data_IF_936553728811
#
_entry.id   IF_936553728811
#
_cell.length_a   1.000
_cell.length_b   1.000
_cell.length_c   1.000
_cell.angle_alpha   90.00
_cell.angle_beta   90.00
_cell.angle_gamma   90.00
#
_symmetry.space_group_name_H-M   'P 1'
#
loop_
_entity.id
_entity.type
_entity.pdbx_description
1 polymer ?
#
# COMPACT_ATOMS: atom_id res chain seq x y z
N UNK A 1 7.62 0.48 -27.32
CA UNK A 1 9.05 -0.09 -27.01
C UNK A 1 8.02 -1.39 -26.54
N UNK A 2 9.03 -2.79 -26.19
CA UNK A 2 8.43 -4.06 -26.26
C UNK A 2 9.47 -4.11 -24.81
N UNK A 3 8.76 -3.54 -23.63
CA UNK A 3 9.78 -4.01 -22.27
C UNK A 3 9.13 -5.32 -22.10
N UNK A 4 10.20 -6.37 -21.71
CA UNK A 4 9.92 -7.82 -21.25
C UNK A 4 8.85 -7.79 -19.94
N UNK A 5 8.18 -8.78 -20.20
CA UNK A 5 7.13 -9.25 -19.26
C UNK A 5 8.46 -8.77 -17.72
N UNK A 6 9.28 -8.62 -17.55
CA UNK A 6 10.23 -8.51 -16.20
C UNK A 6 10.31 -7.27 -15.83
N UNK A 7 10.60 -6.67 -16.74
CA UNK A 7 10.46 -5.30 -16.65
C UNK A 7 9.13 -4.81 -16.14
N UNK A 8 8.22 -4.83 -17.04
CA UNK A 8 6.86 -4.98 -16.39
C UNK A 8 6.45 -5.32 -15.22
N UNK A 9 6.98 -6.55 -15.05
CA UNK A 9 6.67 -6.76 -12.89
C UNK A 9 7.33 -6.22 -12.52
N UNK A 10 8.23 -5.95 -12.49
CA UNK A 10 9.28 -4.93 -11.56
C UNK A 10 9.01 -3.29 -11.14
N UNK A 11 8.49 -2.81 -12.16
CA UNK A 11 7.59 -1.66 -12.58
C UNK A 11 6.46 -2.06 -11.25
N UNK A 12 5.55 -2.79 -11.82
CA UNK A 12 4.39 -3.00 -10.97
C UNK A 12 4.90 -3.29 -9.61
N UNK A 13 6.07 -3.98 -9.18
CA UNK A 13 7.28 -4.10 -7.88
C UNK A 13 7.02 -3.25 -6.98
N UNK A 14 7.62 -2.19 -7.92
CA UNK A 14 8.46 -0.89 -7.36
C UNK A 14 7.39 0.53 -7.13
N UNK A 15 6.44 0.25 -8.55
CA UNK A 15 5.29 1.43 -7.88
C UNK A 15 4.55 0.91 -7.02
N UNK A 16 3.75 -0.09 -6.86
CA UNK A 16 3.11 -0.38 -5.70
C UNK A 16 3.74 -0.25 -4.45
N UNK A 17 5.03 -0.84 -4.42
CA UNK A 17 5.93 -0.93 -3.04
C UNK A 17 5.92 1.00 -2.72
N UNK A 18 6.37 1.46 -3.56
CA UNK A 18 7.10 3.25 -3.93
C UNK A 18 5.16 3.80 -3.00
N UNK A 19 3.92 3.73 -3.66
CA UNK A 19 2.88 4.59 -3.17
C UNK A 19 2.45 4.08 -1.75
N UNK A 20 2.37 2.65 -1.03
CA UNK A 20 2.43 2.32 -0.43
C UNK A 20 3.25 2.42 0.46
N UNK A 21 4.56 2.78 0.88
CA UNK A 21 5.32 3.16 1.45
C UNK A 21 5.12 4.44 1.99
N UNK A 22 4.71 5.49 1.26
CA UNK A 22 3.99 6.79 1.35
C UNK A 22 2.79 6.72 1.90
N UNK A 23 1.47 5.65 2.00
CA UNK A 23 0.56 6.00 2.21
C UNK A 23 0.21 4.87 4.02
N UNK A 24 0.93 3.88 4.15
CA UNK A 24 1.36 3.64 4.99
C UNK A 24 2.23 4.08 5.94
N UNK A 25 2.96 5.22 5.91
CA UNK A 25 3.99 5.93 6.51
C UNK A 25 3.42 7.08 6.84
N UNK A 26 2.74 7.82 6.05
CA UNK A 26 1.45 8.79 6.48
C UNK A 26 0.86 8.50 7.81
N UNK A 27 0.11 7.04 7.73
CA UNK A 27 -0.25 6.92 8.82
C UNK A 27 0.34 6.18 9.85
N UNK A 28 1.47 5.91 10.08
CA UNK A 28 2.45 5.41 11.06
C UNK A 28 2.73 7.04 11.91
N UNK A 29 2.73 8.20 10.96
CA UNK A 29 3.36 9.30 11.17
C UNK A 29 1.92 9.89 12.23
N UNK A 30 1.18 9.96 12.01
CA UNK A 30 -0.49 10.28 12.48
C UNK A 30 -0.27 9.25 13.70
N UNK A 31 -0.24 8.24 13.20
CA UNK A 31 -0.69 7.10 14.85
C UNK A 31 0.51 7.42 15.81
N UNK A 32 1.66 7.03 15.41
CA UNK A 32 2.86 6.86 16.47
C UNK A 32 3.02 8.27 16.62
N UNK A 33 3.93 8.87 15.64
CA UNK A 33 4.20 10.14 15.44
C UNK A 33 3.61 11.09 16.16
N UNK A 34 2.91 11.38 16.78
CA UNK A 34 1.97 12.97 16.80
C UNK A 34 1.59 13.18 15.83
N UNK A 35 1.76 13.10 14.42
CA UNK A 35 1.29 13.87 13.07
C UNK A 35 0.15 14.43 13.55
N UNK A 36 -0.39 15.75 13.66
CA UNK A 36 -1.45 16.05 13.47
C UNK A 36 -2.35 16.08 12.08
N UNK A 37 -2.47 15.02 11.11
CA UNK A 37 -2.87 15.09 9.93
C UNK A 37 -4.73 14.63 9.19
N UNK A 38 -5.48 15.72 9.13
CA UNK A 38 -7.05 15.12 8.62
C UNK A 38 -6.82 14.02 7.38
N UNK A 39 -8.23 14.01 7.48
CA UNK A 39 -8.60 13.25 6.47
C UNK A 39 -8.28 13.84 5.02
N UNK A 40 -8.34 15.21 4.56
CA UNK A 40 -7.73 16.52 3.90
C UNK A 40 -6.24 15.60 3.08
N UNK A 41 -5.35 16.24 4.01
CA UNK A 41 -3.84 15.55 4.21
C UNK A 41 -3.61 14.45 4.02
N UNK A 42 -4.35 13.73 4.89
CA UNK A 42 -4.21 11.93 4.26
C UNK A 42 -4.60 11.81 2.68
N UNK A 43 -5.65 12.06 2.26
CA UNK A 43 -5.56 12.13 0.74
C UNK A 43 -4.72 12.74 -0.11
N UNK A 44 -4.28 13.71 0.37
CA UNK A 44 -3.41 14.40 -0.74
C UNK A 44 -2.13 13.54 -0.50
N UNK A 45 -1.53 12.83 0.57
CA UNK A 45 -0.13 12.15 0.58
C UNK A 45 -0.51 10.81 -0.02
N UNK A 46 -1.40 10.16 0.06
CA UNK A 46 -2.29 8.78 -0.78
C UNK A 46 -1.94 9.35 -2.77
N UNK A 47 -2.90 10.79 -2.78
CA UNK A 47 -2.87 10.78 -4.10
C UNK A 47 -2.00 11.43 -4.70
N UNK A 48 -0.52 11.97 -4.35
CA UNK A 48 0.77 12.51 -4.75
C UNK A 48 1.31 11.29 -4.61
N UNK A 49 1.07 10.26 -3.90
CA UNK A 49 2.18 8.89 -3.85
C UNK A 49 1.74 8.02 -4.65
N UNK A 50 0.72 7.99 -5.37
CA UNK A 50 -0.20 7.14 -6.05
C UNK A 50 0.86 7.99 -7.88
N UNK A 51 0.48 9.11 -8.02
CA UNK A 51 0.48 10.01 -8.91
C UNK A 51 1.94 9.97 -9.44
N UNK A 52 3.07 9.93 -8.15
CA UNK A 52 4.37 9.56 -8.40
C UNK A 52 4.41 8.31 -8.76
N UNK A 53 4.16 7.46 -8.37
CA UNK A 53 4.37 6.15 -8.63
C UNK A 53 3.91 5.42 -10.21
N UNK A 54 2.26 6.43 -10.41
CA UNK A 54 1.69 6.04 -11.91
C UNK A 54 2.81 6.63 -13.14
N UNK A 55 3.58 8.16 -12.21
CA UNK A 55 4.36 8.79 -13.67
C UNK A 55 5.59 8.04 -13.93
N UNK A 56 5.97 7.21 -12.71
CA UNK A 56 7.68 6.89 -13.28
C UNK A 56 7.36 5.32 -13.67
N UNK A 57 6.24 4.52 -13.36
CA UNK A 57 5.82 3.21 -14.13
C UNK A 57 4.70 3.04 -15.44
N UNK A 58 4.11 4.05 -15.32
CA UNK A 58 3.08 3.90 -16.72
C UNK A 58 3.90 3.70 -18.42
N UNK A 59 5.11 4.32 -18.19
CA UNK A 59 5.38 3.96 -19.74
C UNK A 59 6.17 2.56 -20.08
N UNK A 60 5.93 1.50 -18.87
CA UNK A 60 7.13 0.42 -18.72
C UNK A 60 5.87 -0.83 -19.02
N UNK A 61 5.11 -0.63 -17.52
CA UNK A 61 4.32 -1.69 -17.26
C UNK A 61 2.77 -1.23 -17.63
N UNK A 62 2.47 0.34 -17.63
CA UNK A 62 1.30 0.60 -17.85
C UNK A 62 0.69 0.90 -16.40
N UNK A 63 1.25 0.98 -15.31
CA UNK A 63 0.99 0.84 -14.06
C UNK A 63 -0.77 0.98 -13.44
N UNK A 64 -0.75 -0.41 -13.67
CA UNK A 64 -1.48 -1.01 -13.12
C UNK A 64 -1.78 -0.72 -11.29
N UNK A 65 -0.70 -1.49 -10.81
CA UNK A 65 -0.63 -1.15 -9.10
C UNK A 65 -1.05 -1.56 -8.22
N UNK A 66 -2.18 -2.21 -9.04
CA UNK A 66 -3.34 -3.21 -8.40
C UNK A 66 -3.73 -4.03 -9.07
N UNK A 67 -3.94 -5.44 -8.18
CA UNK A 67 -4.55 -6.82 -8.70
C UNK A 67 -6.07 -6.24 -9.53
N UNK A 68 -6.75 -5.45 -8.96
CA UNK A 68 -8.26 -5.33 -9.42
C UNK A 68 -8.17 -4.17 -10.25
N UNK A 69 -7.69 -3.53 -10.61
CA UNK A 69 -7.62 -2.71 -11.56
C UNK A 69 -6.48 -3.88 -13.22
N UNK A 70 -5.87 -4.69 -12.73
CA UNK A 70 -5.19 -5.64 -13.81
C UNK A 70 -6.01 -6.58 -13.96
N UNK A 71 -7.05 -6.85 -13.58
CA UNK A 71 -8.38 -8.08 -13.79
C UNK A 71 -9.18 -7.55 -14.68
N UNK A 72 -9.35 -5.88 -14.46
CA UNK A 72 -10.93 -5.17 -14.65
C UNK A 72 -9.87 -4.53 -16.31
N UNK A 73 -8.80 -4.26 -16.54
CA UNK A 73 -7.82 -4.50 -17.97
C UNK A 73 -7.93 -5.17 -18.57
N UNK A 74 -7.72 -6.51 -17.81
CA UNK A 74 -7.95 -8.06 -18.43
C UNK A 74 -9.58 -8.37 -19.22
N UNK A 75 -10.54 -8.09 -18.54
CA UNK A 75 -11.91 -8.38 -18.80
C UNK A 75 -12.15 -7.26 -19.30
N UNK A 76 -12.40 -5.96 -19.61
CA UNK A 76 -13.30 -4.66 -20.73
C UNK A 76 -12.27 -4.25 -21.36
N UNK A 77 -10.55 -4.02 -21.21
CA UNK A 77 -9.72 -3.40 -21.83
C UNK A 77 -8.68 -4.17 -22.31
N UNK A 78 -8.97 -5.43 -23.29
CA UNK A 78 -7.90 -6.82 -24.40
C UNK A 78 -6.51 -6.33 -23.66
N UNK A 79 -5.84 -6.55 -22.04
CA UNK A 79 -5.07 -6.75 -21.07
C UNK A 79 -4.61 -8.07 -21.54
N UNK A 80 -3.45 -8.92 -21.64
CA UNK A 80 -2.87 -9.93 -21.98
C UNK A 80 -3.45 -11.06 -21.08
N UNK A 81 -4.27 -11.62 -20.47
CA UNK A 81 -4.58 -12.61 -19.67
C UNK A 81 -3.21 -12.91 -18.99
N UNK A 82 -2.77 -13.60 -20.22
CA UNK A 82 -0.73 -14.39 -19.37
C UNK A 82 -0.31 -13.63 -18.40
N UNK A 83 -0.27 -12.11 -18.09
CA UNK A 83 0.20 -11.29 -17.66
C UNK A 83 -0.63 -11.12 -16.56
N UNK A 84 -1.63 -11.59 -16.20
CA UNK A 84 -2.33 -11.33 -15.07
C UNK A 84 -1.86 -11.57 -13.76
N UNK A 85 -1.68 -12.89 -13.56
CA UNK A 85 -1.02 -13.43 -12.39
C UNK A 85 0.48 -12.82 -11.84
N UNK A 86 1.45 -12.66 -13.25
CA UNK A 86 2.50 -12.13 -12.82
C UNK A 86 2.32 -10.81 -12.25
N UNK A 87 1.50 -9.76 -12.94
CA UNK A 87 1.14 -8.32 -12.27
C UNK A 87 0.84 -8.43 -10.78
N UNK A 88 -0.25 -9.45 -10.59
CA UNK A 88 -1.04 -9.28 -9.12
C UNK A 88 0.19 -9.72 -8.16
N UNK A 89 1.14 -10.80 -8.57
CA UNK A 89 2.21 -11.36 -7.66
C UNK A 89 3.35 -10.44 -7.75
N UNK A 90 3.65 -9.84 -8.29
CA UNK A 90 4.58 -8.56 -8.47
C UNK A 90 4.00 -7.17 -7.52
N UNK A 91 2.50 -7.06 -7.84
CA UNK A 91 1.96 -5.78 -7.00
C UNK A 91 2.00 -6.30 -5.49
N UNK A 92 1.84 -7.53 -5.10
CA UNK A 92 1.35 -8.02 -3.70
C UNK A 92 2.64 -8.20 -3.19
N UNK A 93 3.92 -8.32 -3.86
CA UNK A 93 5.30 -8.45 -3.16
C UNK A 93 5.82 -7.03 -3.14
N UNK A 94 5.80 -6.24 -3.90
CA UNK A 94 5.79 -4.89 -3.93
C UNK A 94 5.19 -4.35 -2.63
N UNK A 95 3.90 -4.61 -2.51
CA UNK A 95 2.36 -3.61 -1.48
C UNK A 95 3.56 -4.33 -0.57
N UNK A 96 3.96 -5.63 0.25
CA UNK A 96 4.59 -6.20 1.12
C UNK A 96 5.66 -5.92 1.50
N UNK A 97 6.51 -5.00 0.52
CA UNK A 97 7.90 -4.24 0.39
C UNK A 97 8.19 -2.95 1.07
N UNK A 98 6.94 -2.30 0.71
CA UNK A 98 6.78 -0.94 1.27
C UNK A 98 5.89 -0.55 2.59
N UNK A 99 5.32 -1.80 2.94
CA UNK A 99 4.98 -2.03 4.03
C UNK A 99 5.87 -2.55 5.13
N UNK A 100 6.68 -3.27 4.44
CA UNK A 100 7.99 -3.82 5.17
C UNK A 100 8.82 -2.87 5.73
N UNK A 101 9.06 -1.64 4.79
CA UNK A 101 9.86 -0.59 4.58
C UNK A 101 9.29 0.62 5.41
N UNK A 102 8.24 0.51 5.81
CA UNK A 102 7.48 1.57 6.51
C UNK A 102 7.51 1.09 7.68
N UNK A 103 7.07 0.06 8.39
CA UNK A 103 7.20 -0.31 9.61
C UNK A 103 8.56 -0.45 10.36
N UNK A 104 9.75 -0.77 9.39
CA UNK A 104 11.04 -1.12 10.30
C UNK A 104 11.62 1.03 9.87
N UNK A 105 10.63 1.52 9.41
CA UNK A 105 11.68 3.52 9.20
C UNK A 105 10.15 3.61 10.96
N UNK A 106 9.91 3.30 10.95
CA UNK A 106 8.77 3.29 12.72
C UNK A 106 8.57 2.27 13.42
N UNK A 107 9.76 1.38 13.73
CA UNK A 107 9.81 0.41 14.32
C UNK A 107 9.63 0.66 16.15
N UNK A 108 10.67 1.43 16.69
CA UNK A 108 10.91 1.71 17.43
C UNK A 108 9.59 2.80 18.06
N UNK A 109 8.44 3.31 17.24
CA UNK A 109 7.63 3.80 18.04
C UNK A 109 6.25 2.71 17.68
N UNK A 110 6.33 2.14 17.39
CA UNK A 110 5.40 0.54 17.70
C UNK A 110 5.75 0.50 18.89
N UNK A 111 6.51 0.38 19.09
CA UNK A 111 7.30 -0.65 20.39
C UNK A 111 6.92 0.51 21.91
N UNK A 112 7.13 1.44 21.33
CA UNK A 112 6.79 2.54 22.69
C UNK A 112 4.98 2.78 23.11
N UNK A 113 4.57 3.27 21.60
CA UNK A 113 3.23 3.12 21.87
C UNK A 113 2.58 1.89 22.39
N UNK A 114 3.01 0.57 22.26
CA UNK A 114 2.30 -0.69 22.28
C UNK A 114 2.59 -0.63 24.20
N UNK A 115 3.88 -0.26 24.73
CA UNK A 115 4.32 -0.57 25.74
C UNK A 115 3.85 0.96 26.98
N UNK A 116 3.48 2.04 26.19
CA UNK A 116 2.72 3.32 26.99
C UNK A 116 1.12 2.52 27.16
N UNK A 117 0.62 1.77 26.27
CA UNK A 117 -0.77 1.74 26.22
C UNK A 117 -1.00 0.06 26.91
N UNK A 118 -0.03 -0.76 27.36
CA UNK A 118 0.21 -1.98 27.88
C UNK A 118 -0.63 -3.16 26.82
N UNK A 119 -0.32 -2.54 25.75
CA UNK A 119 -0.88 -3.15 24.09
C UNK A 119 -0.65 -4.34 24.04
N UNK A 120 -1.18 -5.82 23.85
CA UNK A 120 -0.37 -6.91 23.31
C UNK A 120 -0.76 -7.01 21.84
N UNK A 121 0.26 -7.68 20.65
CA UNK A 121 0.08 -8.33 19.96
C UNK A 121 -0.83 -8.94 19.73
N UNK A 122 -2.29 -8.99 18.60
CA UNK A 122 -3.26 -9.82 18.88
C UNK A 122 -4.43 -9.40 19.25
N UNK A 123 -4.89 -8.54 20.38
CA UNK A 123 -5.83 -8.65 21.11
C UNK A 123 -6.28 -7.85 20.50
N UNK A 124 -7.65 -7.02 20.78
CA UNK A 124 -8.59 -6.12 20.49
C UNK A 124 -8.27 -5.04 20.43
N UNK A 125 -7.19 -4.15 21.21
CA UNK A 125 -6.84 -3.47 21.37
C UNK A 125 -5.65 -3.03 20.21
N UNK A 126 -5.06 -3.80 19.67
CA UNK A 126 -4.31 -3.78 18.98
C UNK A 126 -4.83 -3.53 17.90
N UNK A 127 -6.06 -3.77 17.46
CA UNK A 127 -6.65 -3.68 15.78
C UNK A 127 -5.91 -1.85 15.05
N UNK A 128 -6.26 -0.83 16.33
CA UNK A 128 -5.84 0.28 15.87
C UNK A 128 -4.86 0.23 15.24
N UNK A 129 -3.13 -0.49 15.67
CA UNK A 129 -2.09 -0.03 15.18
C UNK A 129 -1.96 -1.17 13.91
N UNK A 130 -2.72 -2.30 13.75
CA UNK A 130 -3.27 -2.96 12.46
C UNK A 130 -3.93 -2.72 11.49
N UNK A 131 -4.41 -1.33 11.61
CA UNK A 131 -5.52 -0.72 10.96
C UNK A 131 -4.35 0.33 10.35
N UNK A 132 -3.23 0.41 10.24
CA UNK A 132 -1.88 0.73 9.58
C UNK A 132 -1.68 0.14 8.26
N UNK A 133 -1.69 -0.85 8.40
CA UNK A 133 -1.59 -1.72 7.36
C UNK A 133 -2.95 -2.46 6.83
N UNK A 134 -4.29 -2.46 7.38
CA UNK A 134 -4.90 -2.85 6.61
C UNK A 134 -6.66 -2.54 6.64
N UNK A 135 -7.57 -2.23 6.23
CA UNK A 135 -9.00 -2.04 6.12
C UNK A 135 -9.63 -3.09 7.18
N UNK A 136 -10.55 -2.58 8.35
CA UNK A 136 -11.87 -3.42 8.85
C UNK A 136 -12.81 -2.43 8.82
N UNK A 137 -13.75 -3.38 8.83
CA UNK A 137 -15.38 -2.91 9.05
C UNK A 137 -14.99 -1.63 9.92
N UNK A 138 -16.01 -0.48 9.86
CA UNK A 138 -16.84 0.50 10.95
C UNK A 138 -17.20 -0.13 11.94
N UNK A 139 -17.24 -0.13 13.06
CA UNK A 139 -17.76 -0.84 14.38
C UNK A 139 -19.65 -0.43 13.80
N UNK A 140 -20.01 0.54 13.05
CA UNK A 140 -21.30 1.04 12.83
C UNK A 140 -21.89 -0.01 12.11
N UNK A 141 -21.15 -0.53 11.27
CA UNK A 141 -21.71 -1.90 10.48
C UNK A 141 -21.94 -3.41 10.58
N UNK A 142 -22.29 -3.07 12.04
CA UNK A 142 -22.58 -4.77 12.47
C UNK A 142 -24.48 -4.61 12.46
N UNK A 143 -24.71 -5.31 10.92
CA UNK A 143 -25.80 -4.87 10.58
C UNK A 143 -26.25 -6.92 10.68
#
# INVERSE_FOLDING_TARGET
>A
MNDSLKAQCVAEFLGTGLFLFFGIGCLCALKLAGASLGLWEICIIWGLGISLAVYLTAGISGAHLNPAVTIALWLFAAFPGRKVLPFCVAQLAGAFGGAVLAYFLYSNLFIDFESAHNMVRGSAESLQLASIFSTYPAAALNI
#
